data_IF_276486535360
#
_entry.id   IF_276486535360
#
_cell.length_a   1.000
_cell.length_b   1.000
_cell.length_c   1.000
_cell.angle_alpha   90.00
_cell.angle_beta   90.00
_cell.angle_gamma   90.00
#
_symmetry.space_group_name_H-M   'P 1'
#
loop_
_entity.id
_entity.type
_entity.pdbx_description
1 polymer ?
#
# COMPACT_ATOMS: atom_id res chain seq x y z
N UNK A 1 -26.07 0.29 -4.83
CA UNK A 1 -25.04 0.48 -3.87
C UNK A 1 -24.40 0.98 -5.38
N UNK A 2 -23.86 2.40 -4.82
CA UNK A 2 -22.74 2.73 -6.17
C UNK A 2 -21.66 2.33 -6.39
N UNK A 3 -21.63 1.57 -7.61
CA UNK A 3 -19.95 1.54 -7.98
C UNK A 3 -19.66 3.28 -8.54
N UNK A 4 -18.82 4.25 -7.80
CA UNK A 4 -18.43 5.51 -7.71
C UNK A 4 -17.76 5.55 -8.85
N UNK A 5 -16.74 4.54 -9.73
CA UNK A 5 -16.19 4.75 -11.22
C UNK A 5 -16.32 3.93 -12.03
N UNK A 6 -17.79 3.23 -12.54
CA UNK A 6 -17.59 2.34 -13.75
C UNK A 6 -17.33 0.79 -13.16
N UNK A 7 -17.04 0.11 -14.61
CA UNK A 7 -16.84 -1.35 -14.55
C UNK A 7 -15.41 -1.84 -14.99
N UNK A 8 -15.09 -2.74 -14.80
CA UNK A 8 -13.51 -3.09 -15.10
C UNK A 8 -13.37 -3.96 -16.31
N UNK A 9 -14.65 -4.41 -16.86
CA UNK A 9 -14.46 -4.91 -17.91
C UNK A 9 -14.72 -6.68 -17.76
N UNK A 10 -13.82 -6.52 -16.80
CA UNK A 10 -13.83 -8.27 -16.11
C UNK A 10 -14.92 -8.44 -15.09
N UNK A 11 -15.48 -9.92 -15.61
CA UNK A 11 -16.91 -10.10 -14.27
C UNK A 11 -16.33 -10.31 -12.83
N UNK A 12 -14.96 -10.91 -12.93
CA UNK A 12 -14.45 -11.97 -11.89
C UNK A 12 -13.83 -10.64 -10.73
N UNK A 13 -13.29 -9.29 -11.58
CA UNK A 13 -13.05 -8.53 -10.84
C UNK A 13 -13.58 -7.76 -10.29
N UNK A 14 -14.70 -7.44 -10.79
CA UNK A 14 -15.88 -6.99 -10.44
C UNK A 14 -16.82 -7.43 -9.40
N UNK A 15 -16.71 -9.10 -9.45
CA UNK A 15 -17.71 -9.58 -8.17
C UNK A 15 -16.61 -8.96 -7.34
N UNK A 16 -15.23 -9.48 -7.42
CA UNK A 16 -14.56 -9.25 -6.23
C UNK A 16 -14.39 -7.96 -5.27
N UNK A 17 -14.02 -6.96 -6.56
CA UNK A 17 -14.23 -5.49 -5.89
C UNK A 17 -15.92 -5.13 -5.21
N UNK A 18 -16.83 -6.16 -5.35
CA UNK A 18 -18.18 -5.37 -5.00
C UNK A 18 -18.24 -6.26 -3.56
N UNK A 19 -17.58 -7.28 -3.66
CA UNK A 19 -17.75 -8.64 -2.65
C UNK A 19 -16.94 -7.92 -1.03
N UNK A 20 -15.84 -7.59 -1.59
CA UNK A 20 -14.65 -7.41 -0.85
C UNK A 20 -14.81 -5.45 -0.39
N UNK A 21 -15.96 -4.92 -0.77
CA UNK A 21 -16.61 -3.32 -0.52
C UNK A 21 -14.99 -1.99 -1.31
N UNK A 22 -14.33 -3.02 -2.39
CA UNK A 22 -13.08 -2.42 -2.96
C UNK A 22 -13.38 -1.41 -4.05
N UNK A 23 -12.08 -0.68 -4.23
CA UNK A 23 -12.58 0.08 -5.75
C UNK A 23 -12.12 -0.05 -6.69
N UNK A 24 -13.04 0.10 -7.97
CA UNK A 24 -12.34 0.01 -9.30
C UNK A 24 -11.95 1.68 -9.81
N UNK A 25 -10.63 2.08 -10.04
CA UNK A 25 -10.53 3.21 -10.16
C UNK A 25 -10.05 3.23 -11.53
N UNK A 26 -10.72 4.42 -12.17
CA UNK A 26 -10.42 4.74 -13.81
C UNK A 26 -8.79 4.90 -14.15
N UNK A 27 -8.24 4.73 -14.89
CA UNK A 27 -6.30 4.59 -14.87
C UNK A 27 -6.17 6.29 -15.17
N UNK A 28 -7.05 6.82 -15.68
CA UNK A 28 -7.06 8.26 -15.91
C UNK A 28 -6.86 9.36 -14.44
N UNK A 29 -7.46 9.08 -13.61
CA UNK A 29 -7.84 9.09 -12.24
C UNK A 29 -6.02 9.36 -11.56
N UNK A 30 -5.10 8.76 -12.02
CA UNK A 30 -4.10 8.52 -11.64
C UNK A 30 -3.06 9.89 -12.45
N UNK A 31 -1.87 10.77 -12.08
CA UNK A 31 -1.26 11.46 -12.21
C UNK A 31 0.36 11.17 -12.08
N UNK A 32 1.27 11.96 -12.44
CA UNK A 32 2.78 11.22 -12.33
C UNK A 32 2.76 9.84 -12.17
N UNK A 33 2.67 8.91 -12.60
CA UNK A 33 3.11 8.04 -12.83
C UNK A 33 4.36 7.55 -12.98
N UNK A 34 4.92 6.96 -12.21
CA UNK A 34 6.60 7.09 -12.51
C UNK A 34 6.99 5.32 -12.30
N UNK A 35 7.44 4.84 -12.31
CA UNK A 35 8.20 3.65 -12.16
C UNK A 35 9.12 4.01 -10.88
N UNK A 36 8.68 2.94 -9.99
CA UNK A 36 9.37 3.09 -8.47
C UNK A 36 10.96 2.08 -8.37
N UNK A 37 10.28 0.52 -8.59
CA UNK A 37 11.07 -0.67 -8.39
C UNK A 37 10.54 -2.24 -9.13
N UNK A 38 11.32 -3.03 -9.28
CA UNK A 38 10.83 -4.28 -10.30
C UNK A 38 11.36 -5.37 -9.48
N UNK A 39 10.61 -6.12 -8.80
CA UNK A 39 11.02 -7.44 -8.20
C UNK A 39 10.59 -8.89 -8.23
N UNK A 40 10.75 -9.78 -7.99
CA UNK A 40 10.24 -11.21 -8.65
C UNK A 40 8.91 -10.98 -9.04
N UNK A 41 7.82 -10.46 -8.11
CA UNK A 41 6.58 -10.55 -8.61
C UNK A 41 5.72 -9.55 -8.94
N UNK A 42 6.49 -8.55 -9.85
CA UNK A 42 5.99 -7.36 -10.52
C UNK A 42 6.46 -6.37 -10.28
N UNK A 43 6.17 -5.34 -11.19
CA UNK A 43 7.20 -3.76 -11.24
C UNK A 43 5.59 -2.84 -10.47
N UNK A 44 6.40 -2.10 -9.65
CA UNK A 44 5.48 -1.32 -8.96
C UNK A 44 5.72 0.18 -9.17
N UNK A 45 4.69 1.14 -9.59
CA UNK A 45 4.61 2.77 -10.03
C UNK A 45 4.48 3.60 -9.02
N UNK A 46 4.75 4.77 -8.25
CA UNK A 46 4.08 5.26 -7.87
C UNK A 46 3.46 6.21 -8.48
N UNK A 47 2.80 6.89 -8.24
CA UNK A 47 1.67 7.58 -8.44
C UNK A 47 0.35 8.45 -7.92
N UNK A 48 0.00 9.64 -8.31
CA UNK A 48 -0.55 10.71 -7.62
C UNK A 48 -2.13 10.12 -7.75
N UNK A 49 -3.11 9.89 -7.19
CA UNK A 49 -4.88 9.67 -7.05
C UNK A 49 -5.49 11.04 -6.66
N UNK A 50 -5.82 11.53 -7.87
CA UNK A 50 -6.23 12.52 -7.72
C UNK A 50 -7.94 13.13 -7.04
N UNK A 51 -8.50 11.69 -7.24
CA UNK A 51 -10.19 11.65 -6.45
C UNK A 51 -9.84 10.47 -5.11
N UNK A 52 -8.92 11.17 -4.39
CA UNK A 52 -8.95 10.01 -3.03
C UNK A 52 -10.14 9.85 -2.30
N UNK A 53 -9.53 8.94 -0.73
CA UNK A 53 -10.71 8.25 -0.49
C UNK A 53 -11.37 9.41 0.61
N UNK A 54 -12.55 9.50 -0.31
CA UNK A 54 -13.36 11.03 0.66
C UNK A 54 -13.94 12.52 0.14
N UNK A 55 -15.12 12.76 0.38
CA UNK A 55 -15.15 14.23 -0.25
C UNK A 55 -14.68 15.18 -0.14
N UNK A 56 -13.52 15.21 -0.10
CA UNK A 56 -12.76 16.66 0.14
C UNK A 56 -11.20 16.92 -0.56
N UNK A 57 -11.39 16.72 -2.15
CA UNK A 57 -10.07 16.46 -3.33
C UNK A 57 -8.94 16.14 -2.33
N UNK A 58 -8.72 15.18 -1.55
CA UNK A 58 -7.36 14.26 -1.22
C UNK A 58 -6.70 14.06 -2.19
N UNK A 59 -5.22 14.49 -2.40
CA UNK A 59 -4.06 14.31 -3.41
C UNK A 59 -3.43 13.06 -2.28
N UNK A 60 -3.60 11.69 -2.94
CA UNK A 60 -2.91 10.65 -1.78
C UNK A 60 -2.35 10.18 -2.71
N UNK A 61 -0.64 9.88 -2.40
CA UNK A 61 0.31 9.37 -3.26
C UNK A 61 0.12 7.88 -3.06
N UNK A 62 -0.13 6.47 -4.33
CA UNK A 62 -0.54 5.59 -4.10
C UNK A 62 0.83 4.73 -4.83
N UNK A 63 0.60 3.65 -4.66
CA UNK A 63 1.39 2.40 -5.57
C UNK A 63 0.54 1.71 -6.57
N UNK A 64 0.79 1.52 -7.54
CA UNK A 64 0.44 0.69 -8.49
C UNK A 64 1.24 -0.67 -9.05
N UNK A 65 1.07 -2.03 -8.10
CA UNK A 65 1.62 -2.49 -8.47
C UNK A 65 0.81 -3.74 -9.68
N UNK A 66 1.92 -3.64 -10.89
CA UNK A 66 1.49 -4.87 -11.92
C UNK A 66 2.45 -5.90 -11.56
N UNK A 67 1.50 -7.02 -10.96
CA UNK A 67 2.05 -8.17 -11.04
C UNK A 67 2.17 -9.20 -12.27
N UNK A 68 2.91 -9.94 -12.50
CA UNK A 68 3.83 -10.84 -13.41
C UNK A 68 2.82 -11.05 -14.24
N UNK A 69 1.90 -11.86 -13.36
CA UNK A 69 1.36 -12.88 -13.97
C UNK A 69 -0.74 -12.64 -13.67
N UNK A 70 -0.88 -11.53 -13.31
CA UNK A 70 -1.85 -11.39 -13.07
C UNK A 70 -2.81 -11.78 -13.91
N UNK A 71 -2.65 -11.20 -15.05
CA UNK A 71 -3.53 -11.71 -16.50
C UNK A 71 -3.51 -12.91 -16.67
N UNK A 72 -2.67 -13.71 -16.31
CA UNK A 72 -2.47 -15.36 -16.64
C UNK A 72 -3.42 -15.94 -15.43
N UNK A 73 -2.88 -15.72 -14.42
CA UNK A 73 -3.44 -16.53 -13.28
C UNK A 73 -4.29 -15.91 -12.44
N UNK A 74 -5.57 -14.87 -12.67
CA UNK A 74 -6.18 -14.03 -12.00
C UNK A 74 -6.84 -14.63 -10.70
N UNK A 75 -7.17 -15.60 -10.49
CA UNK A 75 -7.74 -16.49 -9.48
C UNK A 75 -6.79 -16.62 -8.32
N UNK A 76 -5.49 -16.91 -8.57
CA UNK A 76 -4.69 -17.23 -7.67
C UNK A 76 -4.33 -16.34 -7.14
N UNK A 77 -4.14 -15.07 -7.79
CA UNK A 77 -4.06 -13.39 -7.49
C UNK A 77 -4.93 -13.10 -6.70
N UNK A 78 -6.05 -13.07 -6.93
CA UNK A 78 -7.03 -13.10 -6.29
C UNK A 78 -7.56 -13.59 -5.10
N UNK A 79 -6.97 -14.71 -4.77
CA UNK A 79 -7.05 -15.90 -3.48
C UNK A 79 -5.93 -15.06 -1.94
N UNK A 80 -4.67 -14.61 -3.16
CA UNK A 80 -3.52 -14.08 -2.32
C UNK A 80 -4.44 -12.92 -1.58
N UNK A 81 -4.99 -11.82 -2.07
CA UNK A 81 -6.01 -11.31 -2.01
C UNK A 81 -6.90 -11.03 -0.72
N UNK A 82 -7.80 -11.86 -0.71
CA UNK A 82 -8.81 -12.68 -0.04
C UNK A 82 -8.05 -12.44 1.50
N UNK A 83 -7.14 -13.10 1.72
CA UNK A 83 -6.14 -13.33 2.95
C UNK A 83 -5.82 -11.83 3.29
N UNK A 84 -5.79 -10.89 2.78
CA UNK A 84 -5.00 -9.31 2.85
C UNK A 84 -6.79 -8.67 3.38
N UNK A 85 -7.72 -9.16 2.58
CA UNK A 85 -9.15 -8.82 3.10
C UNK A 85 -9.81 -8.72 4.53
N UNK A 86 -9.62 -9.98 5.18
CA UNK A 86 -9.48 -10.60 6.31
C UNK A 86 -8.52 -9.30 7.67
N UNK A 87 -7.63 -8.63 6.87
CA UNK A 87 -6.76 -7.96 7.69
C UNK A 87 -7.28 -6.05 7.47
N UNK A 88 -7.94 -6.32 6.52
CA UNK A 88 -8.35 -3.88 6.05
C UNK A 88 -8.87 -3.39 6.82
N UNK A 89 -9.06 -3.79 7.93
CA UNK A 89 -9.63 -2.80 9.32
C UNK A 89 -8.69 -2.42 10.43
N UNK A 90 -6.94 -3.18 10.12
CA UNK A 90 -5.89 -3.11 11.01
C UNK A 90 -4.85 -1.92 10.19
N UNK A 91 -4.59 -1.02 11.08
CA UNK A 91 -4.01 0.08 10.80
C UNK A 91 -2.42 -0.57 10.42
N UNK A 92 -1.85 -1.33 11.11
CA UNK A 92 -0.54 -1.82 10.84
C UNK A 92 -0.24 -2.85 9.66
N UNK A 93 -1.31 -2.97 8.68
CA UNK A 93 -1.13 -3.49 7.37
C UNK A 93 -1.45 -2.74 6.18
N UNK A 94 -0.73 -2.53 4.68
CA UNK A 94 -0.63 -1.83 3.89
C UNK A 94 -2.13 -1.84 3.25
N UNK A 95 -3.05 -0.18 3.20
CA UNK A 95 -4.27 -0.86 2.76
C UNK A 95 -4.49 -1.03 1.19
N UNK A 96 -5.11 -1.61 0.93
CA UNK A 96 -5.46 -2.02 -0.46
C UNK A 96 -6.68 -1.13 -0.85
N UNK A 97 -6.76 -0.11 -1.71
CA UNK A 97 -7.66 0.49 -2.04
C UNK A 97 -8.53 -0.57 -2.94
N UNK A 98 -7.70 -0.93 -4.56
CA UNK A 98 -8.83 -2.11 -5.58
C UNK A 98 -8.23 -1.60 -6.46
N UNK A 99 -8.45 -1.84 -7.74
CA UNK A 99 -7.96 -2.31 -8.68
C UNK A 99 -8.05 -1.30 -9.97
N UNK A 100 -7.60 -0.96 -10.76
CA UNK A 100 -7.00 -0.63 -12.23
C UNK A 100 -6.59 -1.32 -13.16
N UNK A 101 -6.86 -0.70 -14.44
CA UNK A 101 -6.04 -1.52 -16.04
C UNK A 101 -5.50 -0.10 -16.60
N UNK A 102 -3.84 -0.49 -16.54
CA UNK A 102 -3.07 0.41 -18.10
C UNK A 102 -3.61 0.33 -18.66
N UNK A 103 -4.41 1.22 -19.59
CA UNK A 103 -4.77 1.08 -21.09
C UNK A 103 -3.63 1.28 -22.20
N UNK A 104 -2.74 1.40 -22.32
CA UNK A 104 -1.85 0.87 -22.80
C UNK A 104 -0.86 -0.42 -23.20
N UNK A 105 -1.11 -1.16 -21.78
CA UNK A 105 -0.29 -2.42 -22.04
C UNK A 105 -1.70 -3.52 -21.33
N UNK A 106 -2.97 -2.56 -21.59
CA UNK A 106 -4.01 -4.25 -20.67
C UNK A 106 -3.75 -4.27 -19.56
N UNK A 107 -2.98 -4.77 -18.79
CA UNK A 107 -2.89 -4.99 -17.85
C UNK A 107 -3.39 -4.63 -16.45
N UNK A 108 -4.40 -5.53 -15.66
CA UNK A 108 -4.97 -5.24 -14.23
C UNK A 108 -3.76 -5.13 -13.20
N UNK A 109 -3.90 -4.07 -12.56
CA UNK A 109 -2.89 -3.56 -11.39
C UNK A 109 -3.29 -2.92 -10.31
N UNK A 110 -3.33 -3.45 -9.23
CA UNK A 110 -3.55 -2.66 -7.72
C UNK A 110 -2.86 -1.66 -7.51
N UNK A 111 -3.75 -1.46 -6.86
CA UNK A 111 -3.80 -0.03 -6.10
C UNK A 111 -3.69 0.03 -4.57
N UNK A 112 -2.53 0.79 -4.08
CA UNK A 112 -2.50 0.69 -2.75
C UNK A 112 -1.90 1.78 -1.68
N UNK A 113 -1.81 1.91 -0.66
CA UNK A 113 -1.29 3.06 0.34
C UNK A 113 0.41 2.79 -0.28
N UNK A 114 0.93 4.03 0.01
CA UNK A 114 2.44 4.23 -0.49
C UNK A 114 2.94 4.63 1.17
N UNK A 115 3.96 3.22 1.16
CA UNK A 115 5.01 3.77 2.30
C UNK A 115 5.76 4.54 2.18
N UNK A 116 5.96 5.84 2.45
CA UNK A 116 7.17 6.67 1.97
C UNK A 116 8.47 6.87 2.50
N UNK A 117 8.44 5.91 3.75
CA UNK A 117 9.76 5.45 3.84
C UNK A 117 10.28 4.67 3.59
N UNK A 118 9.69 3.49 2.65
CA UNK A 118 10.10 2.32 2.13
C UNK A 118 10.05 1.27 3.30
N UNK A 119 11.24 0.08 3.53
CA UNK A 119 10.90 -0.89 3.84
C UNK A 119 11.68 -1.04 5.02
N UNK A 120 11.73 -2.38 6.06
CA UNK A 120 12.26 -1.85 7.51
C UNK A 120 13.95 -2.23 7.08
N UNK A 121 14.16 -3.27 6.21
CA UNK A 121 15.18 -3.17 5.76
C UNK A 121 15.99 -1.90 5.20
N UNK A 122 15.90 -1.03 4.10
CA UNK A 122 16.67 -0.10 3.56
C UNK A 122 16.29 1.35 4.73
N UNK A 123 15.57 1.21 5.95
CA UNK A 123 15.62 2.06 7.09
C UNK A 123 16.59 1.68 8.09
N UNK A 124 17.21 0.29 8.09
CA UNK A 124 17.68 -0.48 9.32
C UNK A 124 18.89 0.67 10.18
N UNK A 125 19.80 1.69 9.23
CA UNK A 125 20.46 2.45 9.73
C UNK A 125 20.01 3.56 10.08
N UNK A 126 18.53 4.06 10.36
CA UNK A 126 17.90 4.91 10.52
C UNK A 126 17.61 4.48 12.30
N UNK A 127 16.67 3.02 11.98
CA UNK A 127 16.42 2.42 13.48
C UNK A 127 17.23 2.21 14.60
N UNK A 128 18.38 2.11 13.43
CA UNK A 128 19.71 1.78 14.65
C UNK A 128 19.82 2.77 15.70
N UNK A 129 19.77 4.11 15.19
CA UNK A 129 19.75 5.61 15.92
C UNK A 129 18.71 5.93 16.37
N UNK A 130 17.36 4.93 16.31
CA UNK A 130 16.06 5.51 17.11
C UNK A 130 16.28 5.11 18.78
N UNK A 131 15.61 5.73 19.62
CA UNK A 131 15.51 5.67 21.10
C UNK A 131 15.00 4.15 21.29
N UNK A 132 14.76 3.60 22.22
CA UNK A 132 14.35 2.17 22.85
C UNK A 132 12.76 2.46 22.63
N UNK A 133 12.31 3.32 23.16
CA UNK A 133 10.57 3.80 22.78
C UNK A 133 10.40 3.52 21.44
N UNK A 134 10.46 4.36 20.59
CA UNK A 134 10.80 4.13 19.45
C UNK A 134 10.48 2.59 18.53
N UNK A 135 12.08 2.04 19.01
CA UNK A 135 12.27 0.69 18.94
C UNK A 135 10.72 -0.11 19.20
N UNK A 136 10.49 -0.10 20.43
CA UNK A 136 9.89 -1.16 21.01
C UNK A 136 8.19 -0.82 20.43
N UNK A 137 7.78 0.29 19.84
CA UNK A 137 6.60 0.64 19.31
C UNK A 137 6.69 0.37 17.78
N UNK A 138 7.78 0.40 17.02
CA UNK A 138 8.04 -0.46 15.63
C UNK A 138 7.83 -1.84 16.18
N UNK A 139 8.31 -2.34 17.08
CA UNK A 139 8.40 -4.08 17.26
C UNK A 139 6.60 -4.17 18.11
N UNK A 140 5.85 -3.54 18.49
CA UNK A 140 4.79 -3.72 18.80
C UNK A 140 3.90 -3.53 17.62
N UNK A 141 3.73 -2.71 16.70
CA UNK A 141 2.96 -2.65 15.58
C UNK A 141 2.99 -3.88 14.58
N UNK A 142 4.50 -4.59 14.48
CA UNK A 142 4.50 -5.26 13.45
C UNK A 142 3.96 -6.73 14.28
N UNK A 143 4.43 -6.93 15.52
CA UNK A 143 3.78 -8.05 16.41
C UNK A 143 1.80 -7.63 16.32
N UNK A 144 1.29 -6.57 16.20
CA UNK A 144 0.06 -6.32 16.39
C UNK A 144 -0.61 -6.95 15.06
N UNK A 145 0.16 -6.23 13.75
CA UNK A 145 -0.76 -6.76 12.76
C UNK A 145 -0.32 -8.15 12.56
N UNK A 146 0.42 -8.65 12.93
CA UNK A 146 -0.04 -10.67 13.21
C UNK A 146 -0.60 -10.96 14.55
N UNK A 147 -1.96 -10.13 14.54
CA UNK A 147 -2.66 -10.94 15.48
C UNK A 147 -3.59 -11.52 15.27
N UNK A 148 -3.80 -10.96 13.59
CA UNK A 148 -5.25 -12.03 12.76
C UNK A 148 -4.92 -13.29 12.72
N UNK A 149 -5.57 -14.29 12.64
CA UNK A 149 -5.53 -15.54 12.57
C UNK A 149 -5.12 -16.26 11.23
N UNK A 150 -4.02 -15.39 10.77
CA UNK A 150 -3.14 -16.00 9.17
C UNK A 150 -1.97 -15.90 9.84
N UNK A 151 -1.18 -16.72 9.03
CA UNK A 151 0.04 -16.65 8.96
C UNK A 151 0.60 -16.14 7.50
N UNK A 152 1.12 -14.83 7.97
CA UNK A 152 1.71 -14.01 6.11
C UNK A 152 2.63 -15.44 5.15
N UNK A 153 3.68 -16.31 5.90
CA UNK A 153 4.17 -16.88 5.29
C UNK A 153 5.47 -16.26 4.63
N UNK A 154 5.63 -15.34 4.62
CA UNK A 154 6.87 -14.64 4.15
C UNK A 154 6.88 -12.80 4.84
N UNK A 155 6.76 -13.14 5.79
CA UNK A 155 7.50 -12.42 6.77
C UNK A 155 8.40 -12.35 6.92
N UNK A 156 9.30 -11.01 6.19
CA UNK A 156 10.94 -10.25 6.50
C UNK A 156 11.01 -8.94 6.62
N UNK A 157 12.07 -8.71 7.14
CA UNK A 157 12.79 -7.15 6.97
C UNK A 157 12.13 -6.08 5.45
N UNK A 158 12.17 -6.60 4.55
CA UNK A 158 11.90 -6.48 3.13
C UNK A 158 10.55 -5.89 2.59
N UNK A 159 9.42 -7.23 3.40
CA UNK A 159 8.40 -6.97 3.49
C UNK A 159 7.61 -5.72 4.58
N UNK A 160 8.24 -5.93 5.62
CA UNK A 160 7.31 -4.48 6.44
C UNK A 160 7.75 -3.23 6.27
N UNK A 161 6.62 -2.53 5.60
CA UNK A 161 7.18 -1.29 4.98
C UNK A 161 6.48 -0.34 6.37
N UNK A 162 6.87 0.82 6.29
CA UNK A 162 7.38 1.96 7.15
C UNK A 162 6.56 3.40 6.61
N UNK A 163 5.69 3.79 7.08
CA UNK A 163 4.69 4.95 6.77
C UNK A 163 5.62 6.36 7.67
N UNK A 164 5.46 7.38 7.35
CA UNK A 164 5.75 8.64 8.22
C UNK A 164 4.76 8.36 9.75
N UNK A 165 4.89 8.44 10.70
CA UNK A 165 4.08 8.82 11.70
C UNK A 165 4.06 10.09 12.12
N UNK A 166 2.86 10.55 12.66
CA UNK A 166 2.66 12.12 12.91
C UNK A 166 4.01 12.34 14.62
N UNK A 167 4.32 11.49 15.21
CA UNK A 167 5.27 11.64 16.30
C UNK A 167 6.97 12.30 15.63
N UNK A 168 6.68 11.73 14.32
CA UNK A 168 8.00 11.81 13.39
C UNK A 168 8.05 13.59 13.43
N UNK A 169 6.92 14.24 12.98
CA UNK A 169 7.11 15.69 12.98
C UNK A 169 7.80 16.84 14.28
N UNK A 170 7.40 15.88 15.54
CA UNK A 170 7.37 16.43 16.84
C UNK A 170 9.15 16.40 16.96
N UNK A 171 9.58 15.29 16.61
CA UNK A 171 11.37 14.81 16.73
C UNK A 171 12.36 16.07 15.63
N UNK A 172 11.61 16.15 14.27
CA UNK A 172 12.25 17.11 13.36
C UNK A 172 12.21 18.43 13.90
N UNK A 173 11.58 18.88 14.66
CA UNK A 173 11.23 20.59 15.22
C UNK A 173 12.47 20.18 16.68
N UNK A 174 12.37 19.55 17.04
CA UNK A 174 13.45 19.53 18.19
C UNK A 174 14.97 19.35 18.04
N UNK A 175 15.20 18.70 16.42
CA UNK A 175 16.37 18.58 16.22
C UNK A 175 17.35 20.00 15.39
N UNK A 176 16.21 20.67 14.72
CA UNK A 176 16.38 22.07 14.33
C UNK A 176 16.86 23.02 15.33
N UNK A 177 16.03 23.01 16.53
CA UNK A 177 16.41 23.74 17.63
C UNK A 177 17.99 23.13 18.28
N UNK A 178 18.47 22.65 17.91
CA UNK A 178 19.65 22.12 18.38
C UNK A 178 21.08 22.29 17.63
N UNK A 179 20.84 22.47 16.23
CA UNK A 179 21.54 23.14 15.14
C UNK A 179 21.69 24.39 14.75
N UNK A 180 21.39 25.43 15.74
CA UNK A 180 21.31 26.96 15.49
C UNK A 180 22.05 27.37 16.92
N UNK A 181 22.40 27.02 17.60
CA UNK A 181 23.50 27.42 18.72
C UNK A 181 25.20 27.05 18.56
#
# INVERSE_FOLDING_TARGET
MIRLFGKSENAIIDDFILKNKLKWIPYNKFKNVEYLDEGGFGTIYKAIWLDGYKSYNKIIEVILKCHKNLNENLNEFLKEWKYHESCLDSYEIIYFYGFTKNPDTLKYMVVMDYANKGNLRGNLTKIVKNNWKQKLHMLYEIISGHKQNLIHCDLHDGNVLNHKDVEDEEDEETENYKNEK
#
